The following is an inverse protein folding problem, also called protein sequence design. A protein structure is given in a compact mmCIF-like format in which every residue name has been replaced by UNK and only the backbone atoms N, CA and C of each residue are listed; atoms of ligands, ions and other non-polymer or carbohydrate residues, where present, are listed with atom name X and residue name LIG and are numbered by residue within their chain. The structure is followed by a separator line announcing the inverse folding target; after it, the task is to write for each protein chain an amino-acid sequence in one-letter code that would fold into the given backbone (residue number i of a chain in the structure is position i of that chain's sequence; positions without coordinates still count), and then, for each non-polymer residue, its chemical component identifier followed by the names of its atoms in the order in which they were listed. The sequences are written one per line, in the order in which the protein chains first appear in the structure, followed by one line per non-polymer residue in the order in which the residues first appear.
data_IF_678989837012
#
_entry.id   IF_678989837012
#
_cell.length_a   1.000
_cell.length_b   1.000
_cell.length_c   1.000
_cell.angle_alpha   90.00
_cell.angle_beta   90.00
_cell.angle_gamma   90.00
#
_symmetry.space_group_name_H-M   'P 1'
#
loop_
_entity.id
_entity.type
_entity.pdbx_description
1 polymer ?
#
# COMPACT_ATOMS: atom_id res chain seq x y z
N UNK A 1 4.14 -16.10 4.84
CA UNK A 1 5.01 -15.05 3.96
C UNK A 1 4.30 -15.12 2.03
N UNK A 2 3.92 -14.14 1.91
CA UNK A 2 3.58 -13.53 0.71
C UNK A 2 4.14 -13.28 -0.64
N UNK A 3 4.14 -14.06 -1.62
CA UNK A 3 4.54 -13.95 -2.79
C UNK A 3 3.89 -13.43 -4.26
N UNK A 4 2.44 -13.57 -3.90
CA UNK A 4 1.66 -13.38 -5.00
C UNK A 4 1.36 -11.66 -4.87
N UNK A 5 1.75 -11.18 -5.87
CA UNK A 5 1.66 -9.73 -6.23
C UNK A 5 0.37 -9.10 -5.77
N UNK A 6 -1.01 -9.78 -6.51
CA UNK A 6 -1.94 -9.60 -6.52
C UNK A 6 -2.89 -10.54 -5.10
N UNK A 7 -2.04 -10.22 -4.05
CA UNK A 7 -2.74 -10.44 -2.40
C UNK A 7 -4.07 -9.35 -2.64
N UNK A 8 -4.59 -9.72 -2.07
CA UNK A 8 -6.09 -8.68 -1.37
C UNK A 8 -5.62 -8.56 -0.09
N UNK A 9 -4.89 -7.23 0.33
CA UNK A 9 -4.80 -6.76 2.11
C UNK A 9 -6.36 -6.79 2.56
N UNK A 10 -6.56 -7.18 3.71
CA UNK A 10 -7.19 -6.91 4.50
C UNK A 10 -7.40 -5.73 5.54
N UNK A 11 -8.47 -4.93 6.24
CA UNK A 11 -7.74 -4.02 7.08
C UNK A 11 -7.83 -4.62 8.10
N UNK A 12 -6.70 -4.18 9.14
CA UNK A 12 -6.15 -4.75 10.49
C UNK A 12 -4.95 -5.71 9.73
N UNK A 13 -4.59 -5.64 8.60
CA UNK A 13 -3.36 -6.60 8.27
C UNK A 13 -1.88 -5.91 8.33
N UNK A 14 -1.07 -6.53 8.49
CA UNK A 14 0.33 -5.74 9.14
C UNK A 14 1.03 -6.36 8.13
N UNK A 15 1.62 -5.79 7.50
CA UNK A 15 2.77 -5.85 6.66
C UNK A 15 3.88 -5.11 6.82
N UNK A 16 5.02 -6.30 6.78
CA UNK A 16 6.16 -5.98 7.07
C UNK A 16 7.54 -7.05 6.53
N UNK A 17 8.65 -6.32 6.72
CA UNK A 17 9.84 -7.27 5.73
C UNK A 17 9.80 -8.15 6.19
N UNK A 18 10.94 -9.17 5.35
CA UNK A 18 10.80 -10.82 5.42
C UNK A 18 12.18 -10.11 6.42
N UNK A 19 12.63 -10.58 7.78
CA UNK A 19 13.49 -10.78 8.29
C UNK A 19 15.03 -11.35 7.97
N UNK A 20 15.75 -10.57 6.54
CA UNK A 20 17.13 -10.80 5.84
C UNK A 20 17.58 -9.69 5.44
N UNK A 21 18.91 -10.09 5.97
CA UNK A 21 19.96 -8.75 5.77
C UNK A 21 19.56 -7.79 3.70
N UNK A 22 19.25 -9.19 3.11
CA UNK A 22 19.45 -8.64 2.13
C UNK A 22 18.05 -8.12 1.61
N UNK A 23 16.90 -8.28 2.35
CA UNK A 23 15.63 -7.39 1.79
C UNK A 23 15.89 -5.87 2.81
N UNK A 24 16.27 -6.21 3.51
CA UNK A 24 16.36 -4.80 4.90
C UNK A 24 16.98 -3.73 3.64
N UNK A 25 18.39 -3.55 3.41
CA UNK A 25 19.13 -2.90 2.18
C UNK A 25 18.08 -2.03 1.29
N UNK A 26 17.28 -3.05 0.76
CA UNK A 26 16.92 -2.24 -0.37
C UNK A 26 15.61 -1.78 -0.10
N UNK A 27 15.06 -2.32 1.28
CA UNK A 27 13.64 -1.60 1.54
C UNK A 27 14.05 0.05 2.13
N UNK A 28 15.41 0.12 3.12
CA UNK A 28 15.23 1.39 2.98
C UNK A 28 15.63 2.53 2.16
N UNK A 29 16.68 2.19 1.61
CA UNK A 29 16.57 2.98 0.49
C UNK A 29 15.65 4.03 -0.42
N UNK A 30 13.95 2.97 -0.57
CA UNK A 30 12.82 3.11 -1.07
C UNK A 30 11.94 3.83 -0.39
N UNK A 31 11.85 3.58 1.06
CA UNK A 31 11.56 4.34 2.57
C UNK A 31 12.02 5.69 2.45
N UNK A 32 13.06 6.16 2.27
CA UNK A 32 13.88 7.32 2.27
C UNK A 32 12.63 8.43 1.00
N UNK A 33 12.86 7.52 0.20
CA UNK A 33 11.74 8.06 -1.00
C UNK A 33 10.49 8.16 -0.74
N UNK A 34 9.72 7.18 -0.20
CA UNK A 34 8.41 7.30 0.32
C UNK A 34 8.16 8.26 1.61
N UNK A 35 8.74 8.56 2.50
CA UNK A 35 8.80 9.91 3.26
C UNK A 35 8.61 11.10 2.55
N UNK A 36 9.04 11.29 1.63
CA UNK A 36 8.42 12.56 0.80
C UNK A 36 6.77 12.41 0.40
N UNK A 37 6.09 11.44 0.33
CA UNK A 37 4.63 11.25 -0.01
C UNK A 37 4.12 11.40 1.24
N UNK A 38 3.08 12.22 1.13
CA UNK A 38 1.69 12.58 2.60
C UNK A 38 1.12 10.55 2.35
N UNK A 39 1.55 10.13 3.49
CA UNK A 39 0.61 8.93 3.68
C UNK A 39 -1.18 9.01 3.77
N UNK A 40 -1.87 8.52 2.89
CA UNK A 40 -3.01 8.53 3.00
C UNK A 40 -3.65 7.91 4.55
N UNK A 41 -4.83 8.14 4.92
CA UNK A 41 -5.65 7.94 6.04
C UNK A 41 -5.96 6.98 6.44
N UNK A 42 -6.24 5.55 5.72
CA UNK A 42 -6.59 4.46 5.34
C UNK A 42 -5.11 3.24 5.48
N UNK A 43 -4.02 3.84 5.60
CA UNK A 43 -2.84 3.19 6.10
C UNK A 43 -2.12 4.13 7.00
N UNK A 44 -1.35 3.24 8.15
CA UNK A 44 -0.28 3.96 8.45
C UNK A 44 0.80 3.48 8.67
N UNK A 45 2.07 3.87 8.78
CA UNK A 45 3.41 3.93 8.61
C UNK A 45 4.20 4.08 9.55
N UNK A 46 5.16 2.46 10.27
CA UNK A 46 5.77 2.86 11.46
C UNK A 46 7.01 2.18 11.25
N UNK A 47 8.08 2.66 12.09
CA UNK A 47 9.36 1.85 12.67
C UNK A 47 8.79 0.76 13.75
N UNK A 48 9.59 -0.25 13.72
CA UNK A 48 9.44 -1.03 15.47
C UNK A 48 10.67 -0.90 15.85
N UNK A 49 11.15 -1.19 17.00
CA UNK A 49 12.38 -1.01 18.05
C UNK A 49 13.78 -1.13 16.91
N UNK A 50 13.39 -2.29 16.27
CA UNK A 50 14.81 -2.73 15.57
C UNK A 50 14.95 -2.08 14.20
N UNK A 51 14.35 -0.68 14.22
CA UNK A 51 14.32 -0.12 12.98
C UNK A 51 13.45 -0.74 11.81
N UNK A 52 12.82 -1.77 11.67
CA UNK A 52 11.86 -2.42 10.92
C UNK A 52 10.85 -1.44 10.06
N UNK A 53 11.00 -1.28 9.04
CA UNK A 53 9.35 -0.60 8.66
C UNK A 53 8.46 -1.88 8.91
N UNK A 54 7.24 -1.19 9.55
CA UNK A 54 5.86 -1.73 9.94
C UNK A 54 4.99 -0.67 8.69
N UNK A 55 3.69 -1.14 8.04
CA UNK A 55 2.87 -0.84 7.54
C UNK A 55 1.69 -1.53 8.15
N UNK A 56 0.30 -0.42 8.34
CA UNK A 56 -0.51 -1.40 8.59
C UNK A 56 -1.99 -0.61 7.64
N UNK A 57 -2.73 -1.75 7.75
CA UNK A 57 -3.96 -1.33 6.63
C UNK A 57 -5.02 -0.88 7.80
N UNK A 58 -5.27 0.21 8.21
CA UNK A 58 -6.34 0.97 9.04
C UNK A 58 -7.83 0.79 8.58
N UNK A 59 -7.76 0.25 6.62
CA UNK A 59 -9.20 -0.15 6.40
C UNK A 59 -9.32 0.01 4.98
N UNK A 60 -10.60 0.13 4.33
CA UNK A 60 -10.59 0.02 3.10
C UNK A 60 -10.51 1.92 2.59
N UNK A 61 -10.03 1.89 1.33
CA UNK A 61 -9.22 3.46 0.66
C UNK A 61 -10.99 3.79 0.25
N UNK A 62 -10.84 5.45 0.51
CA UNK A 62 -11.83 5.79 0.56
C UNK A 62 -11.35 7.21 -1.05
N UNK A 63 -12.15 7.28 -1.79
CA UNK A 63 -12.24 7.98 -3.19
C UNK A 63 -11.23 9.34 -3.19
N UNK A 64 -11.45 9.73 -2.15
CA UNK A 64 -10.54 10.95 -1.98
C UNK A 64 -8.76 10.84 -1.60
N UNK A 65 -9.14 9.50 -0.86
CA UNK A 65 -7.21 8.61 -0.77
C UNK A 65 -6.55 8.45 -2.11
N UNK A 66 -7.20 8.26 -2.83
CA UNK A 66 -6.67 8.00 -3.87
C UNK A 66 -6.44 9.50 -5.59
N UNK A 67 -4.75 9.41 -5.20
CA UNK A 67 -3.74 10.47 -6.23
C UNK A 67 -4.39 9.57 -7.64
N UNK A 68 -5.24 9.40 -7.69
CA UNK A 68 -5.29 9.26 -9.38
C UNK A 68 -6.49 10.58 -10.44
N UNK A 69 -6.15 11.07 -11.10
CA UNK A 69 -7.25 11.76 -11.55
C UNK A 69 -7.93 10.85 -13.28
N UNK A 70 -9.09 10.39 -12.54
CA UNK A 70 -9.31 9.53 -13.22
C UNK A 70 -11.16 9.75 -13.17
N UNK A 71 -12.15 9.49 -13.55
CA UNK A 71 -13.53 9.55 -14.08
C UNK A 71 -13.89 7.70 -13.69
N UNK A 72 -14.27 7.25 -13.08
CA UNK A 72 -15.09 5.90 -12.66
C UNK A 72 -15.89 5.73 -13.62
N UNK A 73 -16.77 6.79 -13.60
CA UNK A 73 -18.11 6.37 -14.78
C UNK A 73 -18.07 5.96 -16.06
N UNK A 74 -16.51 6.74 -17.11
CA UNK A 74 -16.03 5.92 -18.24
C UNK A 74 -15.75 4.94 -18.37
N UNK A 75 -15.36 4.18 -16.86
CA UNK A 75 -15.01 2.67 -17.29
C UNK A 75 -16.19 1.52 -16.93
N UNK A 76 -17.13 2.40 -15.70
CA UNK A 76 -18.20 1.13 -15.82
C UNK A 76 -19.59 1.52 -17.12
N UNK A 77 -19.35 2.54 -17.68
CA UNK A 77 -19.90 2.86 -18.84
C UNK A 77 -19.60 1.64 -20.11
N UNK A 78 -18.29 1.50 -20.60
CA UNK A 78 -17.24 1.42 -20.85
C UNK A 78 -17.73 -0.18 -21.14
N UNK A 79 -17.27 -1.02 -19.94
CA UNK A 79 -18.11 -2.58 -19.59
C UNK A 79 -19.09 -2.61 -19.39
N UNK A 80 -20.10 -1.98 -19.15
CA UNK A 80 -21.40 -2.17 -19.67
C UNK A 80 -22.02 -2.21 -20.81
N UNK A 81 -21.24 -2.13 -21.52
CA UNK A 81 -21.11 -2.56 -23.22
C UNK A 81 -20.88 -3.51 -23.62
N UNK A 82 -19.76 -4.51 -22.71
CA UNK A 82 -19.25 -5.56 -23.41
C UNK A 82 -19.63 -6.74 -22.64
N UNK A 83 -20.51 -6.51 -21.76
CA UNK A 83 -21.69 -7.99 -21.55
C UNK A 83 -22.85 -7.98 -22.29
#
# INVERSE_FOLDING_TARGET
IVDIPSYRCKPKDLITVRNRPSSYSGSKEKIGFSRRKKIPDHLTFSFSEDNIPKGLVNGIANRESIDLNINELLVVEYYSRQA
#
